data_IF_875430652637
#
_entry.id   IF_875430652637
#
_cell.length_a   1.000
_cell.length_b   1.000
_cell.length_c   1.000
_cell.angle_alpha   90.00
_cell.angle_beta   90.00
_cell.angle_gamma   90.00
#
_symmetry.space_group_name_H-M   'P 1'
#
loop_
_entity.id
_entity.type
_entity.pdbx_description
1 polymer ?
#
# COMPACT_ATOMS: atom_id res chain seq x y z
N UNK A 1 19.89 -3.93 0.31
CA UNK A 1 19.47 -3.29 -1.23
C UNK A 1 19.45 -1.42 -0.59
N UNK A 2 20.63 -0.88 -0.66
CA UNK A 2 20.51 0.43 -1.18
C UNK A 2 19.67 1.28 -2.18
N UNK A 3 18.58 1.45 -1.67
CA UNK A 3 17.70 3.03 -2.62
C UNK A 3 18.60 4.04 -3.01
N UNK A 4 18.66 4.48 -3.78
CA UNK A 4 18.79 6.22 -3.89
C UNK A 4 17.50 6.99 -3.71
N UNK A 5 17.83 8.37 -4.58
CA UNK A 5 16.83 9.25 -4.29
C UNK A 5 15.95 9.21 -5.70
N UNK A 6 16.75 8.75 -6.48
CA UNK A 6 16.19 8.41 -7.92
C UNK A 6 14.52 7.38 -7.86
N UNK A 7 15.33 5.97 -7.08
CA UNK A 7 14.57 4.98 -7.36
C UNK A 7 13.76 5.11 -5.91
N UNK A 8 13.68 5.63 -4.65
CA UNK A 8 13.01 6.20 -3.94
C UNK A 8 12.07 7.06 -4.80
N UNK A 9 11.74 8.25 -5.18
CA UNK A 9 11.12 8.79 -6.09
C UNK A 9 10.21 8.29 -6.64
N UNK A 10 10.40 7.20 -7.92
CA UNK A 10 10.00 6.42 -8.46
C UNK A 10 9.24 5.18 -7.76
N UNK A 11 9.62 4.81 -6.53
CA UNK A 11 9.01 4.12 -5.92
C UNK A 11 7.92 4.47 -5.43
N UNK A 12 7.81 5.78 -4.77
CA UNK A 12 6.66 6.78 -4.22
C UNK A 12 5.67 7.42 -5.81
N UNK A 13 6.25 7.54 -6.49
CA UNK A 13 5.44 7.70 -7.46
C UNK A 13 4.46 6.54 -7.60
N UNK A 14 5.18 5.23 -7.80
CA UNK A 14 4.25 3.72 -8.45
C UNK A 14 3.46 3.48 -6.79
N UNK A 15 3.40 3.61 -5.42
CA UNK A 15 2.74 3.62 -4.42
C UNK A 15 1.59 4.44 -4.62
N UNK A 16 1.76 5.49 -4.87
CA UNK A 16 0.71 6.75 -4.94
C UNK A 16 -0.34 6.67 -6.02
N UNK A 17 0.29 6.73 -7.57
CA UNK A 17 -0.57 6.70 -8.30
C UNK A 17 -1.40 5.36 -8.37
N UNK A 18 -0.80 3.44 -7.96
CA UNK A 18 -1.50 2.40 -7.94
C UNK A 18 -2.10 2.64 -6.25
N UNK A 19 -1.98 2.76 -5.28
CA UNK A 19 -3.23 3.70 -4.19
C UNK A 19 -4.14 4.45 -4.71
N UNK A 20 -4.25 5.16 -5.57
CA UNK A 20 -5.04 5.59 -5.98
C UNK A 20 -5.60 5.31 -6.79
N UNK A 21 -5.81 4.22 -7.62
CA UNK A 21 -6.24 3.20 -8.11
C UNK A 21 -6.91 2.42 -8.05
N UNK A 22 -6.53 2.01 -6.73
CA UNK A 22 -6.84 0.86 -6.02
C UNK A 22 -8.06 1.87 -4.65
N UNK A 23 -8.11 2.72 -4.58
CA UNK A 23 -8.90 3.65 -3.83
C UNK A 23 -10.49 3.92 -4.47
N UNK A 24 -9.83 4.51 -6.03
CA UNK A 24 -11.17 4.39 -7.07
C UNK A 24 -11.69 3.40 -7.39
N UNK A 25 -11.60 2.31 -7.37
CA UNK A 25 -11.87 0.84 -8.09
C UNK A 25 -12.15 -0.45 -7.28
N UNK A 26 -12.31 0.00 -5.56
CA UNK A 26 -11.98 -1.60 -4.98
C UNK A 26 -12.22 -0.91 -3.67
N UNK A 27 -13.58 -1.96 -3.69
CA UNK A 27 -14.37 -1.69 -2.39
C UNK A 27 -13.79 -2.64 -1.01
N UNK A 28 -13.94 -2.35 -0.02
CA UNK A 28 -13.49 -2.87 1.29
C UNK A 28 -13.57 -4.91 1.25
N UNK A 29 -14.93 -4.89 0.57
CA UNK A 29 -15.32 -6.63 0.25
C UNK A 29 -14.19 -7.04 -0.61
N UNK A 30 -13.64 -6.32 -1.73
CA UNK A 30 -12.30 -7.12 -2.49
C UNK A 30 -10.83 -7.19 -1.86
N UNK A 31 -10.25 -6.40 -1.13
CA UNK A 31 -9.50 -6.40 -0.56
C UNK A 31 -8.78 -7.85 0.04
N UNK A 32 -9.57 -8.52 0.20
CA UNK A 32 -8.79 -10.10 0.00
C UNK A 32 -8.89 -10.27 -1.42
N UNK A 33 -9.22 -10.26 -2.20
CA UNK A 33 -8.56 -10.82 -3.60
C UNK A 33 -7.67 -10.46 -3.67
N UNK A 34 -7.16 -8.97 -3.38
CA UNK A 34 -5.46 -8.10 -3.63
C UNK A 34 -4.71 -8.27 -2.61
N UNK A 35 -4.87 -9.01 -1.51
CA UNK A 35 -4.17 -8.84 -0.43
C UNK A 35 -3.07 -9.28 -1.18
N UNK A 36 -3.03 -9.82 -2.18
CA UNK A 36 -1.04 -10.04 -2.78
C UNK A 36 -0.32 -8.68 -2.91
N UNK A 37 -1.33 -7.87 -3.55
CA UNK A 37 -0.78 -6.43 -4.08
C UNK A 37 -0.41 -5.56 -3.17
N UNK A 38 -1.60 -5.77 -1.81
CA UNK A 38 -1.26 -4.96 -0.59
C UNK A 38 -0.25 -5.10 0.10
N UNK A 39 0.43 -6.83 -0.35
CA UNK A 39 2.02 -7.03 0.61
C UNK A 39 3.38 -6.87 -0.23
N UNK A 40 2.87 -6.80 -1.56
CA UNK A 40 4.19 -6.23 -2.19
C UNK A 40 3.96 -4.76 -2.21
N UNK A 41 3.44 -3.72 -1.68
CA UNK A 41 2.91 -2.30 -1.75
C UNK A 41 3.95 -2.18 -0.68
N UNK A 42 3.35 -2.93 0.34
CA UNK A 42 3.98 -2.84 2.08
C UNK A 42 5.71 -3.44 2.11
N UNK A 43 5.78 -4.21 1.01
CA UNK A 43 7.41 -4.32 0.91
C UNK A 43 8.18 -3.38 0.33
N UNK A 44 7.32 -2.26 -0.81
CA UNK A 44 7.83 -1.29 -1.60
C UNK A 44 8.41 -0.38 -0.69
N UNK A 45 6.86 0.00 0.20
CA UNK A 45 6.98 1.36 1.36
C UNK A 45 8.36 0.46 2.35
N UNK A 46 8.12 -0.39 2.84
CA UNK A 46 9.45 -0.43 3.79
C UNK A 46 10.36 -0.31 2.94
N UNK A 47 10.64 -0.69 2.43
CA UNK A 47 12.28 -0.36 0.91
C UNK A 47 12.64 1.11 1.21
N UNK A 48 11.57 1.90 0.99
CA UNK A 48 11.52 3.16 0.78
C UNK A 48 11.84 3.92 2.28
N UNK A 49 11.20 3.42 3.19
CA UNK A 49 11.56 3.89 4.91
C UNK A 49 12.92 2.99 5.18
N UNK A 50 13.50 2.36 5.07
CA UNK A 50 14.53 1.67 5.55
C UNK A 50 15.35 2.48 4.93
N UNK A 51 15.20 2.90 3.73
CA UNK A 51 15.80 4.25 3.29
C UNK A 51 16.12 5.81 3.76
N UNK A 52 15.33 6.10 4.23
CA UNK A 52 15.29 6.92 4.88
C UNK A 52 14.03 8.03 4.49
N UNK A 53 13.19 7.84 3.12
CA UNK A 53 12.29 8.36 2.57
C UNK A 53 10.97 8.61 3.32
N UNK A 54 10.21 9.71 3.42
CA UNK A 54 8.45 9.52 3.67
C UNK A 54 7.81 8.34 2.37
N UNK A 55 6.76 7.78 2.48
CA UNK A 55 5.77 7.18 1.87
C UNK A 55 4.72 8.30 1.39
N UNK A 56 4.07 8.10 0.75
CA UNK A 56 2.94 8.56 -0.15
C UNK A 56 1.56 8.50 1.10
N UNK A 57 0.80 9.94 1.19
CA UNK A 57 -0.15 9.60 2.44
C UNK A 57 -1.47 8.46 1.57
N UNK A 58 -1.57 8.54 0.33
CA UNK A 58 -2.59 8.05 -0.73
C UNK A 58 -2.33 6.57 0.10
N UNK A 59 -1.09 6.10 0.08
CA UNK A 59 -0.47 4.93 0.08
C UNK A 59 -0.48 4.36 2.05
N UNK A 60 -0.88 5.17 2.97
CA UNK A 60 -1.21 4.59 4.12
C UNK A 60 -2.52 4.61 4.47
N UNK A 61 -3.36 5.57 3.52
CA UNK A 61 -5.10 5.65 3.44
C UNK A 61 -5.15 3.66 3.03
N UNK A 62 -4.65 3.62 1.98
CA UNK A 62 -5.43 2.24 1.53
C UNK A 62 -4.70 1.15 2.31
N UNK A 63 -4.05 1.12 2.97
CA UNK A 63 -3.26 0.42 3.57
C UNK A 63 -4.13 0.41 5.15
N UNK A 64 -4.55 1.72 5.51
CA UNK A 64 -5.52 1.08 6.25
C UNK A 64 -6.99 0.80 6.24
N UNK A 65 -7.61 1.46 5.31
CA UNK A 65 -8.58 0.58 4.48
C UNK A 65 -8.79 -0.37 5.04
N UNK A 66 -7.76 -1.16 4.16
CA UNK A 66 -7.66 -2.99 4.03
C UNK A 66 -7.46 -3.41 5.12
N UNK A 67 -6.88 -2.82 6.06
CA UNK A 67 -6.67 -3.62 7.20
C UNK A 67 -7.74 -3.46 7.94
N UNK A 68 -8.68 -2.63 7.63
CA UNK A 68 -10.28 -2.87 8.29
C UNK A 68 -11.44 -3.34 7.60
N UNK A 69 -10.75 -3.48 6.42
CA UNK A 69 -11.71 -4.68 5.66
C UNK A 69 -11.61 -6.45 6.59
N UNK A 70 -10.02 -6.20 6.73
CA UNK A 70 -9.41 -7.65 6.87
C UNK A 70 -9.97 -7.70 8.11
N UNK A 71 -9.71 -7.26 8.76
CA UNK A 71 -10.77 -7.61 10.42
C UNK A 71 -11.91 -7.41 10.76
N UNK A 72 -12.70 -6.80 9.60
CA UNK A 72 -14.05 -6.94 9.40
C UNK A 72 -14.68 -8.34 9.03
N UNK A 73 -13.81 -8.76 8.30
CA UNK A 73 -14.29 -10.07 7.80
C UNK A 73 -14.16 -11.57 8.76
N UNK A 74 -12.80 -11.14 9.94
CA UNK A 74 -12.51 -11.96 10.49
C UNK A 74 -13.42 -12.01 11.45
N UNK A 75 -13.88 -10.89 12.11
CA UNK A 75 -15.10 -11.09 12.93
C UNK A 75 -16.66 -11.31 12.93
N UNK A 76 -16.54 -12.03 11.44
CA UNK A 76 -17.82 -12.00 11.06
C UNK A 76 -17.83 -13.97 10.49
N UNK A 77 -16.96 -14.79 11.02
CA UNK A 77 -16.84 -15.92 10.47
C UNK A 77 -17.19 -16.95 12.53
#
# INVERSE_FOLDING_TARGET
MTIDKNAANLLNALLRELSSELDLHYAEEDFIAISPTLDVMREAADAVRNAGFSVPDAYEHIVRRSNQALSSQKSSR
#
